data_IF_615330326429
#
_entry.id   IF_615330326429
#
_cell.length_a   1.000
_cell.length_b   1.000
_cell.length_c   1.000
_cell.angle_alpha   90.00
_cell.angle_beta   90.00
_cell.angle_gamma   90.00
#
_symmetry.space_group_name_H-M   'P 1'
#
loop_
_entity.id
_entity.type
_entity.pdbx_description
1 polymer ?
#
# COMPACT_ATOMS: atom_id res chain seq x y z
N UNK A 1 26.88 -7.64 -30.85
CA UNK A 1 25.92 -7.04 -31.75
C UNK A 1 25.10 -7.55 -31.99
N UNK A 2 23.92 -7.43 -32.02
CA UNK A 2 22.71 -7.82 -32.54
C UNK A 2 21.90 -6.82 -32.13
N UNK A 3 21.52 -5.67 -32.83
CA UNK A 3 20.31 -4.20 -32.69
C UNK A 3 18.96 -5.21 -32.39
N UNK A 4 18.24 -5.07 -31.98
CA UNK A 4 17.10 -5.04 -31.83
C UNK A 4 16.09 -3.92 -31.91
N UNK A 5 15.56 -3.88 -32.91
CA UNK A 5 15.16 -3.16 -34.35
C UNK A 5 13.75 -2.80 -33.09
N UNK A 6 13.89 -1.46 -32.09
CA UNK A 6 12.06 -1.24 -31.36
C UNK A 6 11.59 -1.01 -32.83
N UNK A 7 10.37 -1.56 -32.92
CA UNK A 7 9.21 -1.70 -33.41
C UNK A 7 8.43 -0.18 -33.10
N UNK A 8 8.60 1.03 -33.37
CA UNK A 8 7.78 2.16 -32.91
C UNK A 8 5.81 1.63 -33.55
N UNK A 9 5.28 1.37 -32.40
CA UNK A 9 4.00 1.08 -32.82
C UNK A 9 3.61 2.51 -32.15
N UNK A 10 3.21 3.46 -33.11
CA UNK A 10 2.71 4.91 -32.86
C UNK A 10 0.98 4.47 -32.37
N UNK A 11 0.83 3.37 -31.71
CA UNK A 11 -0.90 3.64 -31.06
C UNK A 11 -0.27 4.42 -29.64
N UNK A 12 -1.74 4.95 -29.60
CA UNK A 12 -1.41 5.17 -27.83
C UNK A 12 -1.49 4.88 -26.71
N UNK A 13 -0.69 4.24 -26.22
CA UNK A 13 -0.35 3.57 -25.42
C UNK A 13 -1.37 4.00 -24.19
N UNK A 14 -2.47 3.27 -23.81
CA UNK A 14 -3.05 3.09 -22.87
C UNK A 14 -3.06 3.58 -20.94
N UNK A 15 -2.71 4.79 -20.87
CA UNK A 15 -2.42 5.10 -19.62
C UNK A 15 -3.03 4.21 -18.16
N UNK A 16 -2.70 3.40 -17.55
CA UNK A 16 -2.90 3.02 -16.56
C UNK A 16 -2.58 2.59 -15.38
N UNK A 17 -3.69 2.56 -14.59
CA UNK A 17 -3.49 2.71 -13.08
C UNK A 17 -3.58 1.31 -12.71
N UNK A 18 -2.51 0.65 -11.73
CA UNK A 18 -3.03 -0.76 -11.10
C UNK A 18 -2.92 -0.68 -9.72
N UNK A 19 -4.15 -0.77 -9.26
CA UNK A 19 -3.69 -0.64 -7.43
C UNK A 19 -4.39 -1.84 -7.01
N UNK A 20 -3.78 -2.61 -6.20
CA UNK A 20 -3.55 -3.61 -4.94
C UNK A 20 -4.82 -3.29 -3.94
N UNK A 21 -5.66 -4.26 -3.74
CA UNK A 21 -6.15 -4.59 -2.45
C UNK A 21 -7.95 -3.42 -2.93
N UNK A 22 -7.66 -3.13 -3.60
CA UNK A 22 -9.09 -2.06 -4.20
C UNK A 22 -10.23 -2.29 -3.77
N UNK A 23 -10.44 -3.77 -3.22
CA UNK A 23 -11.93 -4.19 -2.74
C UNK A 23 -12.41 -3.53 -1.43
N UNK A 24 -11.36 -3.10 -1.11
CA UNK A 24 -12.31 -2.27 0.25
C UNK A 24 -11.15 -1.19 1.04
N UNK A 25 -11.37 -0.32 2.25
CA UNK A 25 -10.90 0.48 2.94
C UNK A 25 -10.19 1.32 1.95
N UNK A 26 -8.76 2.02 2.61
CA UNK A 26 -8.36 2.74 1.58
C UNK A 26 -7.70 2.11 0.46
N UNK A 27 -7.44 1.31 -0.09
CA UNK A 27 -7.48 0.57 -1.31
C UNK A 27 -8.41 1.01 -2.58
N UNK A 28 -9.59 1.09 -2.22
CA UNK A 28 -10.99 1.11 -2.65
C UNK A 28 -11.42 2.64 -2.66
N UNK A 29 -11.20 3.39 -1.98
CA UNK A 29 -11.28 4.70 -1.67
C UNK A 29 -9.98 5.62 -2.49
N UNK A 30 -8.81 5.09 -2.17
CA UNK A 30 -7.79 5.80 -3.33
C UNK A 30 -8.28 5.63 -4.94
N UNK A 31 -8.79 4.10 -5.26
CA UNK A 31 -9.60 3.86 -7.02
C UNK A 31 -9.99 4.97 -6.43
N UNK A 32 -11.05 5.25 -6.25
CA UNK A 32 -12.26 6.49 -6.23
C UNK A 32 -11.90 7.89 -6.59
N UNK A 33 -10.86 8.09 -5.78
CA UNK A 33 -9.85 9.73 -6.23
C UNK A 33 -9.20 9.65 -7.08
N UNK A 34 -8.80 8.26 -7.14
CA UNK A 34 -7.49 8.61 -8.33
C UNK A 34 -8.66 8.86 -9.89
N UNK A 35 -9.93 7.54 -9.92
CA UNK A 35 -10.62 7.98 -11.32
C UNK A 35 -11.50 9.22 -11.44
N UNK A 36 -11.30 9.85 -10.23
CA UNK A 36 -12.23 11.28 -10.88
C UNK A 36 -11.58 11.99 -10.83
N UNK A 37 -9.93 12.00 -10.92
CA UNK A 37 -9.20 12.52 -12.20
C UNK A 37 -9.13 12.65 -13.31
N UNK A 38 -9.75 11.59 -13.74
CA UNK A 38 -9.98 11.34 -15.67
C UNK A 38 -8.60 11.42 -15.94
N UNK A 39 -7.41 11.08 -15.59
CA UNK A 39 -6.02 10.94 -16.03
C UNK A 39 -5.56 9.07 -16.86
N UNK A 40 -6.17 8.66 -16.16
CA UNK A 40 -6.41 7.27 -16.90
C UNK A 40 -7.52 6.59 -17.91
N UNK A 41 -6.96 5.90 -18.76
CA UNK A 41 -7.89 5.22 -19.77
C UNK A 41 -7.80 3.91 -19.36
N UNK A 42 -7.24 3.06 -18.42
CA UNK A 42 -8.05 1.97 -17.62
C UNK A 42 -6.98 1.75 -16.67
N UNK A 43 -7.92 0.87 -15.46
CA UNK A 43 -7.93 1.21 -13.95
C UNK A 43 -7.65 -0.47 -13.97
N UNK A 44 -6.23 -1.16 -13.35
CA UNK A 44 -6.20 -2.67 -13.00
C UNK A 44 -6.74 -2.90 -11.60
N UNK A 45 -7.26 -3.55 -11.00
CA UNK A 45 -8.24 -3.80 -9.97
C UNK A 45 -7.84 -5.22 -9.33
N UNK A 46 -6.66 -5.02 -8.25
CA UNK A 46 -6.63 -6.11 -8.00
C UNK A 46 -7.16 -6.66 -6.07
N UNK A 47 -7.31 -7.66 -6.36
CA UNK A 47 -7.43 -8.22 -5.07
C UNK A 47 -8.66 -9.53 -5.20
N UNK A 48 -8.84 -10.00 -3.69
CA UNK A 48 -9.40 -12.02 -3.85
C UNK A 48 -10.85 -12.27 -4.33
N UNK A 49 -11.60 -10.67 -3.91
CA UNK A 49 -12.87 -10.59 -4.12
C UNK A 49 -13.86 -10.24 -5.01
N UNK A 50 -13.83 -10.58 -6.32
CA UNK A 50 -14.04 -10.65 -7.41
C UNK A 50 -15.57 -9.23 -7.65
N UNK A 51 -16.21 -10.08 -6.29
CA UNK A 51 -17.55 -9.60 -6.50
C UNK A 51 -17.25 -7.86 -6.04
N UNK A 52 -16.56 -7.69 -5.66
CA UNK A 52 -16.35 -5.82 -4.79
C UNK A 52 -15.93 -5.54 -5.91
N UNK A 53 -14.68 -5.79 -6.41
CA UNK A 53 -14.22 -5.15 -7.93
C UNK A 53 -15.07 -5.06 -8.66
N UNK A 54 -15.90 -5.54 -9.00
CA UNK A 54 -16.74 -5.85 -10.27
C UNK A 54 -17.80 -4.53 -10.09
N UNK A 55 -18.41 -4.61 -8.54
CA UNK A 55 -18.87 -3.56 -7.95
C UNK A 55 -18.53 -2.28 -8.24
N UNK A 56 -17.23 -1.86 -7.96
CA UNK A 56 -16.27 -0.77 -8.05
C UNK A 56 -16.26 -0.60 -9.64
N UNK A 57 -15.99 -1.43 -10.16
CA UNK A 57 -15.72 -1.36 -11.59
C UNK A 57 -17.05 -0.27 -12.48
N UNK A 58 -18.28 -0.70 -12.11
CA UNK A 58 -19.72 -0.04 -12.05
C UNK A 58 -19.52 1.23 -11.98
N UNK A 59 -18.66 1.41 -11.02
CA UNK A 59 -18.92 2.93 -10.53
C UNK A 59 -17.83 4.09 -10.82
N UNK A 60 -16.52 3.51 -11.55
CA UNK A 60 -15.94 4.13 -12.45
C UNK A 60 -16.35 4.86 -13.48
N UNK A 61 -15.68 6.10 -13.63
CA UNK A 61 -15.94 6.83 -15.10
C UNK A 61 -15.00 6.49 -16.23
N UNK A 62 -13.94 5.67 -15.56
CA UNK A 62 -13.07 4.62 -17.23
C UNK A 62 -13.04 3.64 -16.71
N UNK A 63 -12.77 2.94 -18.06
CA UNK A 63 -12.25 1.40 -18.37
C UNK A 63 -11.99 1.19 -16.50
N UNK A 64 -12.46 -0.30 -16.69
CA UNK A 64 -11.52 -0.77 -14.86
C UNK A 64 -11.33 -2.41 -15.62
N UNK A 65 -10.26 -3.15 -14.79
CA UNK A 65 -10.47 -4.60 -15.58
C UNK A 65 -10.04 -4.93 -13.41
N UNK A 66 -10.95 -6.55 -14.01
CA UNK A 66 -10.79 -6.96 -12.48
C UNK A 66 -9.63 -8.12 -12.97
N UNK A 67 -8.52 -7.87 -11.98
CA UNK A 67 -7.76 -9.12 -11.09
C UNK A 67 -8.05 -10.12 -9.86
N UNK A 68 -8.93 -11.20 -9.79
CA UNK A 68 -9.12 -11.52 -8.75
C UNK A 68 -7.86 -12.73 -8.32
N UNK A 69 -6.74 -12.00 -7.96
CA UNK A 69 -5.71 -12.56 -7.49
C UNK A 69 -6.05 -12.28 -5.70
N UNK A 70 -4.61 -13.36 -5.40
CA UNK A 70 -4.44 -13.50 -4.33
C UNK A 70 -2.90 -12.96 -4.05
N UNK A 71 -2.42 -12.30 -3.79
CA UNK A 71 -1.53 -12.00 -3.41
C UNK A 71 -0.20 -12.69 -2.28
N UNK A 72 -0.93 -13.09 -1.99
CA UNK A 72 0.37 -13.86 -1.01
C UNK A 72 0.79 -15.61 -1.84
N UNK A 73 -0.63 -15.89 -2.83
CA UNK A 73 0.14 -17.17 -3.88
C UNK A 73 1.13 -16.90 -4.82
N UNK A 74 2.26 -17.28 -5.52
CA UNK A 74 3.04 -17.24 -6.42
C UNK A 74 2.85 -17.43 -7.50
N UNK A 75 1.63 -17.84 -7.87
CA UNK A 75 0.83 -18.17 -9.04
C UNK A 75 0.02 -17.06 -9.53
N UNK A 76 -0.26 -16.04 -8.28
CA UNK A 76 -0.74 -14.71 -8.84
C UNK A 76 -0.10 -13.78 -9.01
N UNK A 77 1.42 -13.89 -9.07
CA UNK A 77 2.42 -12.77 -10.00
C UNK A 77 2.64 -13.47 -11.09
N UNK A 78 2.71 -14.81 -11.61
CA UNK A 78 2.67 -15.25 -12.61
C UNK A 78 1.68 -14.71 -13.34
N UNK A 79 0.54 -14.88 -13.20
CA UNK A 79 -0.49 -14.27 -13.96
C UNK A 79 -0.70 -12.54 -14.04
N UNK A 80 -0.18 -12.40 -13.52
CA UNK A 80 0.03 -10.66 -13.12
C UNK A 80 1.17 -10.23 -14.25
N UNK A 81 1.83 -10.90 -14.17
CA UNK A 81 3.06 -10.51 -15.39
C UNK A 81 2.55 -11.07 -16.57
N UNK A 82 2.05 -12.04 -16.70
CA UNK A 82 1.36 -12.26 -18.41
C UNK A 82 0.24 -11.84 -18.64
N UNK A 83 -0.59 -10.65 -17.65
CA UNK A 83 -1.74 -9.61 -18.34
C UNK A 83 -0.39 -8.58 -18.47
N UNK A 84 0.18 -7.99 -18.13
CA UNK A 84 1.53 -6.85 -18.39
C UNK A 84 2.23 -7.27 -19.77
N UNK A 85 2.61 -8.71 -20.28
CA UNK A 85 3.43 -8.95 -21.29
C UNK A 85 2.23 -8.94 -22.48
N UNK A 86 1.16 -9.55 -22.33
CA UNK A 86 -0.02 -9.79 -23.34
C UNK A 86 -0.80 -8.09 -23.54
N UNK A 87 -0.68 -7.33 -22.78
CA UNK A 87 -1.41 -5.59 -22.89
C UNK A 87 -0.62 -4.86 -22.98
N UNK A 88 0.75 -5.14 -22.74
CA UNK A 88 1.98 -4.00 -22.55
C UNK A 88 1.02 -2.47 -22.32
N UNK A 89 0.56 -1.80 -20.93
CA UNK A 89 0.08 -0.90 -20.67
C UNK A 89 1.21 -0.21 -20.61
N UNK A 90 0.74 1.18 -20.79
CA UNK A 90 1.55 2.66 -19.97
C UNK A 90 1.42 2.58 -18.64
N UNK A 91 1.72 1.93 -17.60
CA UNK A 91 1.12 1.84 -15.96
C UNK A 91 1.92 3.61 -15.64
N UNK A 92 0.75 4.56 -15.29
CA UNK A 92 1.52 5.77 -15.11
C UNK A 92 1.33 5.79 -13.65
N UNK A 93 0.84 5.01 -12.63
CA UNK A 93 0.58 4.79 -11.59
C UNK A 93 0.24 3.62 -11.25
N UNK A 94 1.43 2.88 -10.14
CA UNK A 94 1.08 1.55 -9.25
C UNK A 94 0.84 2.15 -7.75
N UNK A 95 -0.89 1.50 -6.99
CA UNK A 95 -0.16 1.84 -5.73
C UNK A 95 -0.36 0.13 -5.27
N UNK A 96 0.31 0.23 -4.50
CA UNK A 96 0.44 -1.22 -3.37
C UNK A 96 -0.78 -0.56 -2.15
N UNK A 97 -1.57 -1.29 -2.06
CA UNK A 97 -2.54 -0.99 -1.09
C UNK A 97 -2.78 -2.46 -0.24
N UNK A 98 -2.63 -3.58 -0.91
CA UNK A 98 -2.77 -4.84 0.17
C UNK A 98 -1.44 -5.60 1.33
N UNK A 99 -2.88 -5.40 2.04
CA UNK A 99 -1.92 -6.09 3.65
C UNK A 99 -3.33 -5.66 4.35
N UNK A 100 -3.01 -6.52 5.65
CA UNK A 100 -3.31 -6.99 6.88
C UNK A 100 -2.68 -6.88 8.16
N UNK A 101 -3.03 -6.67 9.03
CA UNK A 101 -2.48 -6.82 10.58
C UNK A 101 -3.39 -7.36 10.95
N UNK A 102 -2.66 -8.78 12.16
CA UNK A 102 -3.29 -8.68 13.60
C UNK A 102 -2.99 -8.08 14.83
N UNK A 103 -3.81 -8.01 15.77
CA UNK A 103 -3.37 -7.55 17.07
C UNK A 103 -3.48 -9.17 18.02
N UNK A 104 -1.98 -8.92 18.71
CA UNK A 104 -1.98 -9.93 19.89
C UNK A 104 -0.39 -10.08 20.70
N UNK A 105 -0.53 -10.73 21.54
CA UNK A 105 0.81 -11.40 22.33
C UNK A 105 1.50 -12.07 21.06
N UNK A 106 2.26 -12.32 21.21
CA UNK A 106 3.45 -13.56 20.64
C UNK A 106 2.94 -15.23 20.89
N UNK A 107 2.24 -15.15 20.92
CA UNK A 107 1.60 -16.67 21.30
C UNK A 107 0.24 -16.86 20.68
N UNK A 108 -1.18 -15.21 21.02
CA UNK A 108 -2.11 -15.47 20.23
C UNK A 108 -2.33 -15.21 18.97
N UNK A 109 -1.62 -14.86 18.29
CA UNK A 109 -1.10 -14.95 16.62
C UNK A 109 -1.00 -16.20 15.97
N UNK A 110 -1.63 -16.88 15.37
CA UNK A 110 -1.00 -18.03 14.47
C UNK A 110 -0.10 -17.54 13.61
N UNK A 111 0.75 -18.77 13.90
CA UNK A 111 2.09 -18.99 12.77
C UNK A 111 2.06 -18.26 11.04
N UNK A 112 0.44 -19.19 10.37
CA UNK A 112 0.20 -18.41 9.35
C UNK A 112 -0.25 -17.44 8.92
N UNK A 113 -0.76 -16.43 10.04
CA UNK A 113 -1.13 -15.30 10.12
C UNK A 113 0.02 -14.25 9.92
N UNK A 114 1.50 -14.54 10.39
CA UNK A 114 1.74 -13.94 10.62
C UNK A 114 3.10 -13.77 9.40
N UNK A 115 3.07 -15.32 8.93
CA UNK A 115 4.03 -15.64 7.71
C UNK A 115 2.89 -14.81 6.31
N UNK A 116 1.59 -14.36 6.34
CA UNK A 116 0.93 -14.31 5.82
C UNK A 116 0.68 -12.78 5.72
N UNK A 117 1.04 -11.82 6.78
CA UNK A 117 1.49 -10.31 6.98
C UNK A 117 2.99 -10.44 6.32
N UNK A 118 4.00 -11.03 6.32
CA UNK A 118 5.10 -11.11 5.71
C UNK A 118 4.81 -10.51 3.95
N UNK A 119 4.21 -12.12 4.06
CA UNK A 119 3.97 -12.28 2.15
C UNK A 119 3.24 -11.32 1.39
N UNK A 120 1.94 -10.60 2.21
CA UNK A 120 1.09 -9.40 1.85
C UNK A 120 1.67 -8.44 1.46
N UNK A 121 1.80 -7.80 2.85
CA UNK A 121 2.21 -6.30 3.45
C UNK A 121 3.91 -6.01 2.69
N UNK A 122 4.48 -7.44 2.90
CA UNK A 122 6.09 -7.08 2.35
C UNK A 122 6.42 -7.78 0.76
N UNK A 123 6.32 -9.10 0.84
CA UNK A 123 7.13 -9.74 -0.55
C UNK A 123 5.86 -8.86 -1.57
N UNK A 124 4.54 -9.10 -1.27
CA UNK A 124 3.67 -8.51 -2.42
C UNK A 124 4.18 -6.94 -3.00
N UNK A 125 4.38 -6.41 -1.85
CA UNK A 125 4.62 -4.70 -2.17
C UNK A 125 6.02 -5.38 -3.09
N UNK A 126 7.37 -5.64 -3.22
CA UNK A 126 8.10 -5.45 -3.83
C UNK A 126 7.75 -6.84 -5.26
N UNK A 127 7.20 -8.27 -5.28
CA UNK A 127 6.85 -8.30 -6.33
C UNK A 127 5.84 -7.49 -7.12
N UNK A 128 5.04 -6.61 -7.11
CA UNK A 128 4.04 -5.83 -7.64
C UNK A 128 5.28 -4.36 -8.62
N UNK A 129 6.09 -4.20 -7.85
CA UNK A 129 7.01 -3.08 -7.98
C UNK A 129 7.83 -3.75 -8.73
N UNK A 130 8.48 -4.46 -8.86
CA UNK A 130 9.45 -4.68 -9.73
C UNK A 130 8.94 -5.61 -10.99
N UNK A 131 7.63 -5.97 -10.91
CA UNK A 131 7.18 -7.00 -12.36
C UNK A 131 6.39 -5.69 -12.82
N UNK A 132 6.27 -4.07 -12.34
CA UNK A 132 5.39 -3.25 -13.23
C UNK A 132 6.49 -2.31 -13.51
N UNK A 133 7.42 -2.04 -13.07
CA UNK A 133 8.62 -1.32 -13.23
C UNK A 133 8.83 -0.84 -14.40
N UNK A 134 8.99 -2.37 -15.96
CA UNK A 134 9.33 -2.27 -17.43
C UNK A 134 8.10 -1.59 -17.43
N UNK A 135 6.98 -1.60 -17.53
CA UNK A 135 5.70 -0.75 -17.91
C UNK A 135 5.46 0.51 -17.18
N UNK A 136 6.80 1.26 -16.58
CA UNK A 136 6.71 2.32 -16.38
C UNK A 136 7.17 3.53 -16.47
N UNK A 137 6.36 4.73 -17.44
CA UNK A 137 7.14 5.24 -18.32
C UNK A 137 7.77 7.00 -17.32
N UNK A 138 8.73 7.79 -17.65
CA UNK A 138 9.13 8.63 -16.98
C UNK A 138 7.86 9.27 -16.78
N UNK A 139 7.81 10.07 -15.10
CA UNK A 139 6.80 10.39 -14.32
C UNK A 139 5.77 9.99 -14.05
N UNK A 140 5.97 8.49 -13.87
CA UNK A 140 5.25 7.89 -13.45
C UNK A 140 5.28 7.54 -11.61
N UNK A 141 4.16 7.08 -10.93
CA UNK A 141 4.16 7.00 -9.58
C UNK A 141 4.17 5.94 -8.67
N UNK A 142 4.49 5.42 -7.41
CA UNK A 142 4.81 4.32 -7.14
C UNK A 142 3.61 5.20 -5.81
N UNK A 143 2.95 4.41 -5.32
CA UNK A 143 1.95 4.84 -3.49
C UNK A 143 2.40 3.15 -3.33
N UNK A 144 2.62 3.57 -1.69
CA UNK A 144 3.15 1.76 -1.22
C UNK A 144 2.08 2.13 -0.01
N UNK A 145 0.85 1.98 0.52
CA UNK A 145 -0.37 1.87 1.57
C UNK A 145 0.83 1.68 3.12
N UNK A 146 1.42 1.92 3.64
CA UNK A 146 2.70 1.54 4.82
C UNK A 146 1.55 1.66 6.12
N UNK A 147 1.76 2.53 7.39
CA UNK A 147 1.33 2.67 8.48
C UNK A 147 2.22 3.65 9.42
N UNK A 148 1.64 4.26 10.51
CA UNK A 148 2.56 4.88 11.51
C UNK A 148 3.15 4.01 12.32
N UNK A 149 2.63 2.98 12.49
CA UNK A 149 3.78 2.35 12.74
C UNK A 149 5.14 1.41 11.95
N UNK A 150 5.25 1.83 11.11
CA UNK A 150 6.78 2.26 10.49
C UNK A 150 8.01 2.63 11.25
N UNK A 151 7.90 3.42 12.05
CA UNK A 151 8.33 4.20 12.11
C UNK A 151 9.18 3.65 14.23
N UNK A 152 8.34 2.93 14.71
CA UNK A 152 9.16 1.87 15.82
C UNK A 152 8.77 0.77 15.74
N UNK A 153 9.33 -0.03 16.43
CA UNK A 153 8.48 -1.10 17.35
C UNK A 153 7.41 -0.74 18.12
N UNK A 154 6.13 -1.89 17.61
CA UNK A 154 5.01 -1.48 18.38
C UNK A 154 4.90 -3.57 18.89
N UNK A 155 4.85 -3.60 20.07
CA UNK A 155 4.37 -4.63 21.22
C UNK A 155 3.04 -4.83 20.47
N UNK A 156 2.79 -6.04 21.05
CA UNK A 156 0.97 -6.46 20.38
C UNK A 156 0.96 -6.40 18.98
N UNK A 157 1.57 -5.44 17.95
CA UNK A 157 1.72 -5.86 16.70
C UNK A 157 2.92 -5.93 15.92
N UNK A 158 3.54 -6.49 16.62
CA UNK A 158 5.55 -6.96 16.18
C UNK A 158 5.75 -7.06 14.96
N UNK A 159 5.04 -8.18 14.09
CA UNK A 159 5.01 -8.35 12.71
C UNK A 159 4.70 -7.38 11.43
N UNK A 160 3.44 -7.67 12.45
CA UNK A 160 2.63 -5.92 11.32
C UNK A 160 3.63 -4.80 11.01
N UNK A 161 4.15 -4.10 12.62
CA UNK A 161 5.31 -3.29 12.35
C UNK A 161 6.55 -3.03 11.92
N UNK A 162 6.65 -4.29 11.96
CA UNK A 162 8.09 -5.11 11.12
C UNK A 162 8.21 -4.72 9.73
N UNK A 163 6.89 -5.43 8.72
CA UNK A 163 6.41 -5.23 7.78
C UNK A 163 6.34 -4.13 7.13
N UNK A 164 5.74 -3.01 8.09
CA UNK A 164 5.48 -1.87 7.47
C UNK A 164 6.91 -1.07 7.43
N UNK A 165 7.88 -1.46 8.61
CA UNK A 165 8.84 -0.84 8.51
C UNK A 165 9.76 -1.04 7.57
N UNK A 166 9.71 -2.18 6.94
CA UNK A 166 10.12 -2.68 5.52
C UNK A 166 9.53 -2.12 4.38
N UNK A 167 8.31 -1.70 4.21
CA UNK A 167 8.13 -1.20 2.97
C UNK A 167 8.20 0.47 3.36
N UNK A 168 8.17 0.73 4.41
CA UNK A 168 9.01 2.39 5.06
C UNK A 168 10.00 2.34 3.98
N UNK A 169 10.99 1.60 4.96
CA UNK A 169 12.96 1.38 3.90
C UNK A 169 12.72 1.22 2.81
N UNK A 170 12.07 0.65 1.89
CA UNK A 170 12.07 0.27 0.73
C UNK A 170 11.67 1.35 -0.22
N UNK A 171 10.10 1.35 0.33
CA UNK A 171 9.99 2.85 -0.29
C UNK A 171 10.94 4.21 -0.50
N UNK A 172 11.35 4.66 0.31
CA UNK A 172 12.32 5.44 0.42
C UNK A 172 13.50 5.09 -0.71
N UNK A 173 13.97 4.10 -0.45
CA UNK A 173 15.27 3.82 -1.26
C UNK A 173 15.04 3.17 -2.76
N UNK A 174 13.73 2.72 -3.04
CA UNK A 174 13.25 3.10 -4.37
C UNK A 174 12.99 4.51 -4.80
N UNK A 175 12.21 5.15 -4.22
CA UNK A 175 12.59 6.87 -4.51
C UNK A 175 13.37 7.76 -4.74
N UNK A 176 15.11 7.04 -4.10
CA UNK A 176 15.67 7.27 -4.76
C UNK A 176 16.44 6.94 -5.66
N UNK A 177 16.33 5.91 -6.06
CA UNK A 177 16.99 4.95 -6.94
C UNK A 177 16.05 5.32 -8.39
N UNK A 178 14.88 5.70 -8.45
CA UNK A 178 14.35 5.38 -9.88
C UNK A 178 14.07 7.16 -9.98
N UNK A 179 14.94 8.22 -9.43
CA UNK A 179 14.72 9.30 -9.31
C UNK A 179 15.22 9.79 -10.78
N UNK A 180 16.43 9.00 -11.40
CA UNK A 180 16.72 9.51 -13.12
C UNK A 180 15.89 8.99 -14.37
N UNK A 181 14.97 7.61 -13.39
CA UNK A 181 13.96 7.60 -14.71
C UNK A 181 12.78 8.54 -14.30
N UNK A 182 12.70 9.79 -13.22
CA UNK A 182 11.79 10.29 -12.49
C UNK A 182 10.23 9.48 -12.58
N UNK A 183 11.12 8.48 -11.98
CA UNK A 183 9.66 7.55 -11.29
C UNK A 183 9.67 8.36 -9.60
N UNK A 184 8.47 8.37 -9.17
CA UNK A 184 8.72 9.01 -7.48
C UNK A 184 7.96 7.94 -6.77
N UNK A 185 8.07 7.36 -6.02
CA UNK A 185 7.57 6.66 -4.55
C UNK A 185 7.14 7.04 -3.74
N UNK A 186 6.22 7.01 -3.03
CA UNK A 186 5.24 8.08 -2.14
C UNK A 186 5.28 6.85 -1.06
N UNK A 187 5.53 6.13 0.56
CA UNK A 187 4.91 5.68 1.06
C UNK A 187 3.86 6.61 1.90
N UNK A 188 3.03 5.87 2.64
CA UNK A 188 1.34 6.79 2.83
C UNK A 188 1.46 5.96 4.13
N UNK A 189 1.95 7.03 5.06
CA UNK A 189 1.68 6.68 6.59
C UNK A 189 0.40 7.03 7.20
N UNK A 190 -0.73 6.02 7.31
CA UNK A 190 -1.46 6.93 8.40
C UNK A 190 -1.55 6.13 9.81
N UNK A 191 -1.98 6.91 10.65
CA UNK A 191 -2.59 6.86 11.76
C UNK A 191 -3.27 5.75 11.66
N UNK A 192 -3.69 5.80 12.76
CA UNK A 192 -5.71 4.77 12.57
C UNK A 192 -6.90 5.06 11.43
N UNK A 193 -7.10 4.72 11.10
CA UNK A 193 -8.30 4.83 10.06
C UNK A 193 -9.47 4.00 9.79
N UNK A 194 -10.75 4.49 9.97
CA UNK A 194 -11.77 3.74 9.98
C UNK A 194 -12.00 2.67 8.59
N UNK A 195 -11.54 1.41 8.86
CA UNK A 195 -11.67 0.80 7.74
C UNK A 195 -12.07 -0.88 8.03
N UNK A 196 -12.52 -1.44 7.31
CA UNK A 196 -12.73 -3.13 7.66
C UNK A 196 -11.15 -3.58 8.28
N UNK A 197 -10.19 -2.96 8.03
CA UNK A 197 -8.70 -3.60 8.99
C UNK A 197 -8.87 -4.01 10.06
N UNK A 198 -9.94 -2.94 11.31
CA UNK A 198 -9.94 -3.13 12.61
C UNK A 198 -10.83 -4.67 12.71
N UNK A 199 -12.25 -5.21 11.66
CA UNK A 199 -12.63 -5.70 12.10
C UNK A 199 -12.26 -7.14 11.88
N UNK A 200 -10.83 -7.08 10.89
CA UNK A 200 -9.54 -8.48 10.69
C UNK A 200 -9.12 -7.93 11.76
N UNK A 201 -7.81 -7.57 11.98
CA UNK A 201 -7.24 -7.24 13.44
C UNK A 201 -7.50 -7.83 14.40
N UNK A 202 -8.76 -7.36 15.48
CA UNK A 202 -9.51 -7.91 16.52
C UNK A 202 -9.60 -9.11 16.79
N UNK A 203 -10.35 -10.01 15.15
CA UNK A 203 -10.29 -11.45 15.50
C UNK A 203 -9.52 -12.33 16.45
N UNK A 204 -8.36 -11.54 16.52
CA UNK A 204 -7.46 -12.89 17.41
C UNK A 204 -7.33 -12.33 18.78
N UNK A 205 -7.14 -11.38 19.34
CA UNK A 205 -7.50 -10.99 20.39
C UNK A 205 -7.92 -9.40 20.99
N UNK A 206 -9.11 -9.32 21.44
CA UNK A 206 -10.05 -8.37 21.67
C UNK A 206 -9.24 -7.40 22.71
N UNK A 207 -8.17 -7.57 23.54
CA UNK A 207 -7.66 -7.10 24.90
C UNK A 207 -6.27 -6.41 24.65
N UNK A 208 -5.63 -6.38 23.42
CA UNK A 208 -4.11 -6.63 23.36
C UNK A 208 -4.35 -5.11 23.07
N UNK A 209 -4.76 -4.70 21.81
CA UNK A 209 -4.63 -2.92 21.68
C UNK A 209 -6.22 -2.50 21.84
N UNK A 210 -6.26 -1.60 23.00
CA UNK A 210 -7.58 -0.87 23.23
C UNK A 210 -7.19 0.60 23.19
N UNK A 211 -6.55 1.42 22.95
CA UNK A 211 -6.61 2.79 23.38
C UNK A 211 -6.06 2.60 21.70
N UNK A 212 -6.84 3.60 21.01
CA UNK A 212 -6.80 4.23 19.47
C UNK A 212 -6.50 6.04 19.93
N UNK A 213 -5.35 6.38 19.60
CA UNK A 213 -5.59 7.76 19.50
C UNK A 213 -6.40 8.16 18.25
N UNK A 214 -7.07 9.80 17.80
CA UNK A 214 -7.32 10.43 16.25
C UNK A 214 -7.33 8.92 15.39
N UNK A 215 -8.97 8.45 15.65
CA UNK A 215 -9.39 7.37 14.52
C UNK A 215 -10.08 9.02 13.35
N UNK A 216 -9.32 8.65 11.66
CA UNK A 216 -9.32 9.61 10.74
C UNK A 216 -10.34 8.60 9.71
N UNK A 217 -11.16 9.32 9.00
CA UNK A 217 -11.64 8.57 7.79
C UNK A 217 -11.05 8.68 6.60
N UNK A 218 -11.39 7.22 5.72
CA UNK A 218 -10.20 6.80 4.40
C UNK A 218 -10.23 8.14 3.82
N UNK A 219 -11.22 8.64 3.66
CA UNK A 219 -11.62 9.76 2.09
C UNK A 219 -10.67 11.04 2.68
N UNK A 220 -10.25 11.41 3.54
CA UNK A 220 -8.86 12.31 4.80
C UNK A 220 -7.89 12.30 4.00
N UNK A 221 -7.58 10.87 4.84
CA UNK A 221 -6.57 10.24 4.75
C UNK A 221 -5.80 10.54 3.27
N UNK A 222 -6.42 9.63 2.28
CA UNK A 222 -6.26 9.24 0.69
C UNK A 222 -6.69 10.53 0.06
N UNK A 223 -7.21 11.58 0.65
CA UNK A 223 -6.96 12.92 -0.33
C UNK A 223 -5.68 13.28 0.25
N UNK A 224 -4.86 13.42 1.39
CA UNK A 224 -3.50 13.87 1.32
C UNK A 224 -2.71 13.01 0.66
N UNK A 225 -3.11 11.47 0.65
CA UNK A 225 -1.56 10.72 0.26
C UNK A 225 -1.68 11.16 -1.68
N UNK A 226 -3.22 11.57 -2.43
CA UNK A 226 -3.24 11.64 -3.41
C UNK A 226 -2.15 12.93 -3.38
N UNK A 227 -2.78 14.30 -2.85
CA UNK A 227 -2.15 15.58 -3.24
C UNK A 227 -1.02 15.23 -2.95
N UNK A 228 -0.17 14.50 -1.86
CA UNK A 228 1.31 14.14 -1.67
C UNK A 228 2.28 13.63 -2.82
N UNK A 229 1.55 12.64 -3.26
CA UNK A 229 2.16 11.26 -4.33
C UNK A 229 2.16 12.39 -5.28
N UNK A 230 0.90 13.42 -5.46
CA UNK A 230 1.21 14.43 -6.89
C UNK A 230 2.49 15.74 -7.05
N UNK A 231 2.79 15.49 -5.13
CA UNK A 231 3.60 16.29 -5.07
C UNK A 231 5.26 15.73 -5.27
N UNK A 232 5.24 14.84 -5.26
CA UNK A 232 6.16 13.85 -5.53
C UNK A 232 7.11 13.42 -4.12
N UNK A 233 6.04 13.70 -3.20
CA UNK A 233 7.01 13.89 -1.55
C UNK A 233 7.33 12.14 -1.44
N UNK A 234 8.66 11.68 -0.75
CA UNK A 234 8.68 10.21 -0.58
C UNK A 234 7.60 9.43 0.55
N UNK A 235 7.15 10.44 1.90
CA UNK A 235 6.51 10.34 2.67
C UNK A 235 5.18 11.27 2.75
N UNK A 236 3.82 10.28 3.12
CA UNK A 236 3.09 11.03 3.18
C UNK A 236 2.05 11.03 4.59
N UNK A 237 1.96 11.78 5.72
CA UNK A 237 1.62 11.87 6.60
C UNK A 237 0.12 12.34 7.12
N UNK A 238 -1.30 12.37 7.26
CA UNK A 238 -2.37 12.74 7.67
C UNK A 238 -2.03 13.14 8.22
N UNK A 239 -2.84 14.29 9.04
CA UNK A 239 -3.10 14.89 10.31
C UNK A 239 -1.96 15.70 11.37
N UNK A 240 -1.71 16.73 11.71
CA UNK A 240 -1.08 17.19 12.39
C UNK A 240 -0.44 16.55 13.67
N UNK A 241 -1.14 16.01 14.54
CA UNK A 241 -1.07 15.16 15.93
C UNK A 241 -0.22 14.48 15.35
N UNK A 242 -0.32 13.46 14.24
CA UNK A 242 0.26 12.27 13.79
C UNK A 242 1.83 12.55 12.82
N UNK A 243 1.80 14.03 12.61
CA UNK A 243 2.88 14.80 12.09
C UNK A 243 3.96 14.84 13.15
N UNK A 244 3.03 15.25 14.27
CA UNK A 244 4.14 15.82 15.47
C UNK A 244 4.68 14.23 16.38
N UNK A 245 3.88 13.44 16.18
CA UNK A 245 4.15 11.90 16.94
C UNK A 245 4.87 11.39 15.99
N UNK A 246 5.16 11.37 14.90
CA UNK A 246 6.09 10.49 13.90
C UNK A 246 7.58 11.35 14.02
N UNK A 247 7.71 12.53 14.50
CA UNK A 247 8.58 13.58 15.03
C UNK A 247 9.33 13.29 15.99
N UNK A 248 8.64 13.01 16.88
CA UNK A 248 9.17 12.79 18.57
C UNK A 248 9.16 11.12 18.17
N UNK A 249 8.82 10.46 17.88
CA UNK A 249 9.27 8.70 17.41
C UNK A 249 10.33 9.03 17.16
N UNK A 250 11.03 9.86 16.10
CA UNK A 250 12.33 9.93 15.75
C UNK A 250 13.68 10.47 16.24
N UNK A 251 13.28 11.43 17.50
CA UNK A 251 13.77 12.00 18.37
C UNK A 251 14.11 11.18 19.62
N UNK A 252 13.08 9.95 19.95
CA UNK A 252 12.80 9.38 21.13
C UNK A 252 13.68 8.26 21.13
N UNK A 253 14.60 7.39 21.81
CA UNK A 253 14.40 5.60 21.84
C UNK A 253 13.94 5.28 22.14
N UNK A 254 13.91 4.19 20.86
CA UNK A 254 13.05 3.13 21.07
C UNK A 254 12.22 2.60 22.48
N UNK A 255 13.04 2.07 22.75
CA UNK A 255 12.95 1.80 24.53
C UNK A 255 11.81 2.64 25.30
N UNK A 256 12.01 3.98 25.16
CA UNK A 256 11.31 4.67 25.64
C UNK A 256 10.03 4.67 24.90
N UNK A 257 10.15 4.84 23.66
CA UNK A 257 8.65 4.60 22.99
C UNK A 257 7.86 3.39 23.12
N UNK A 258 8.09 2.81 23.09
CA UNK A 258 7.77 1.09 23.75
C UNK A 258 6.98 1.71 25.39
N UNK A 259 7.77 1.59 26.11
CA UNK A 259 7.05 2.02 27.26
C UNK A 259 5.78 2.86 27.48
N UNK A 260 6.14 3.65 26.61
CA UNK A 260 4.59 4.76 26.57
C UNK A 260 4.17 4.04 25.45
N UNK A 261 3.62 3.34 24.78
CA UNK A 261 2.92 2.60 24.07
C UNK A 261 2.23 1.60 24.92
N UNK A 262 3.70 1.01 25.97
CA UNK A 262 2.40 -0.29 26.73
C UNK A 262 1.92 0.39 27.54
N UNK A 263 2.06 1.62 28.18
CA UNK A 263 1.35 2.24 29.32
C UNK A 263 0.17 3.05 28.72
N UNK A 264 0.11 3.41 27.81
CA UNK A 264 -1.50 3.52 26.98
C UNK A 264 -2.40 2.76 26.62
N UNK A 265 -1.50 1.17 26.61
CA UNK A 265 -2.63 -0.23 26.02
C UNK A 265 -2.84 -0.64 27.58
N UNK A 266 -2.51 0.00 28.95
CA UNK A 266 -2.27 -0.73 29.97
C UNK A 266 -1.81 -2.13 30.21
N UNK A 267 -1.14 -2.25 29.50
CA UNK A 267 -0.14 -3.40 29.75
C UNK A 267 1.00 -2.88 30.86
N UNK A 268 1.17 -3.61 31.94
CA UNK A 268 2.04 -3.33 33.16
C UNK A 268 4.03 -3.86 32.55
#
# INVERSE_FOLDING_TARGET
MNGVKSAAHGGNLMKTAVITGASSGMGRELTIQLAARGEFDEMWLIARRADRLEELCRQLPCKARVLALDLTDAASFDSYAAALAAEQPQVILLANCSGFGKFGGYADIPLADKVGMIDLNAKATVMMTELTLPFMPRGARIINLDSLSAFQPVPYLNVYAATKAFVLSYSRAMNAELHDRGISVTAVCPGWVKTEFFDRAEKTSTTAVTYFNHVYLPQDVIRTAVRDAYKRKAVSVHGAAIKWQVFLVKLLPHSLVMRIWLHQQKHK
#
